data_IF_138193543363
#
_entry.id   IF_138193543363
#
_cell.length_a   1.000
_cell.length_b   1.000
_cell.length_c   1.000
_cell.angle_alpha   90.00
_cell.angle_beta   90.00
_cell.angle_gamma   90.00
#
_symmetry.space_group_name_H-M   'P 1'
#
loop_
_entity.id
_entity.type
_entity.pdbx_description
1 polymer ?
#
# COMPACT_ATOMS: atom_id res chain seq x y z
N UNK A 1 -58.32 -21.80 56.45
CA UNK A 1 -57.14 -22.14 55.34
C UNK A 1 -56.15 -21.89 55.73
N UNK A 2 -55.23 -22.62 56.02
CA UNK A 2 -53.80 -22.59 56.37
C UNK A 2 -53.05 -21.40 55.49
N UNK A 3 -52.72 -20.33 56.23
CA UNK A 3 -52.24 -19.07 55.30
C UNK A 3 -51.01 -19.47 54.64
N UNK A 4 -49.88 -19.86 55.42
CA UNK A 4 -48.53 -20.59 55.40
C UNK A 4 -48.71 -21.54 54.01
N UNK A 5 -49.89 -22.13 53.88
CA UNK A 5 -49.65 -22.72 52.68
C UNK A 5 -50.40 -22.11 51.46
N UNK A 6 -51.19 -21.08 51.54
CA UNK A 6 -50.91 -19.97 50.57
C UNK A 6 -49.86 -19.67 50.44
N UNK A 7 -49.35 -18.82 51.28
CA UNK A 7 -48.09 -18.30 50.95
C UNK A 7 -46.94 -18.98 50.22
N UNK A 8 -46.70 -20.21 50.25
CA UNK A 8 -45.61 -20.97 50.12
C UNK A 8 -45.96 -21.40 48.54
N UNK A 9 -47.06 -21.54 48.19
CA UNK A 9 -47.94 -21.84 46.64
C UNK A 9 -47.79 -20.67 46.32
N UNK A 10 -47.95 -19.45 46.79
CA UNK A 10 -47.72 -17.90 46.04
C UNK A 10 -45.98 -17.69 45.83
N UNK A 11 -45.42 -18.00 46.53
CA UNK A 11 -44.02 -18.23 46.37
C UNK A 11 -43.04 -18.58 45.55
N UNK A 12 -43.76 -20.09 45.21
CA UNK A 12 -43.40 -20.99 44.01
C UNK A 12 -43.77 -20.51 42.45
N UNK A 13 -44.97 -19.99 42.58
CA UNK A 13 -45.83 -19.56 41.59
C UNK A 13 -44.77 -18.24 40.69
N UNK A 14 -44.64 -17.04 42.15
CA UNK A 14 -43.57 -15.85 42.07
C UNK A 14 -42.35 -16.48 41.24
N UNK A 15 -41.83 -17.55 41.91
CA UNK A 15 -40.20 -18.00 41.40
C UNK A 15 -40.90 -18.65 39.91
N UNK A 16 -40.87 -19.44 39.97
CA UNK A 16 -41.02 -20.15 38.44
C UNK A 16 -41.78 -19.17 37.52
N UNK A 17 -42.43 -17.96 37.38
CA UNK A 17 -42.59 -16.88 36.98
C UNK A 17 -41.44 -16.17 36.47
N UNK A 18 -40.54 -15.93 37.54
CA UNK A 18 -39.16 -15.12 37.37
C UNK A 18 -38.37 -15.91 36.89
N UNK A 19 -38.35 -17.28 36.72
CA UNK A 19 -37.41 -17.91 36.00
C UNK A 19 -37.63 -18.27 34.41
N UNK A 20 -38.79 -18.09 34.33
CA UNK A 20 -39.46 -18.06 32.70
C UNK A 20 -39.08 -16.50 32.41
N UNK A 21 -39.17 -15.06 32.97
CA UNK A 21 -38.77 -14.71 32.31
C UNK A 21 -37.13 -14.20 32.45
N UNK A 22 -36.76 -14.92 32.80
CA UNK A 22 -34.93 -14.70 33.10
C UNK A 22 -34.48 -16.06 31.92
N UNK A 23 -35.27 -17.00 31.81
CA UNK A 23 -34.80 -17.65 30.27
C UNK A 23 -35.45 -17.06 29.32
N UNK A 24 -36.62 -16.20 29.22
CA UNK A 24 -36.42 -15.41 27.80
C UNK A 24 -35.25 -14.57 27.72
N UNK A 25 -35.27 -13.79 28.77
CA UNK A 25 -34.11 -12.86 28.32
C UNK A 25 -32.87 -13.27 28.07
N UNK A 26 -32.51 -14.14 28.25
CA UNK A 26 -31.12 -14.62 28.23
C UNK A 26 -31.29 -15.51 26.58
N UNK A 27 -32.57 -16.26 26.46
CA UNK A 27 -32.99 -16.98 25.26
C UNK A 27 -32.68 -15.71 24.33
N UNK A 28 -33.20 -14.17 24.27
CA UNK A 28 -33.24 -13.07 23.33
C UNK A 28 -32.24 -12.61 23.31
N UNK A 29 -30.82 -12.37 24.51
CA UNK A 29 -30.02 -11.95 24.48
C UNK A 29 -29.18 -13.13 23.77
N UNK A 30 -28.76 -14.38 23.35
CA UNK A 30 -28.45 -15.36 22.95
C UNK A 30 -28.58 -15.18 21.50
N UNK A 31 -29.68 -14.87 21.16
CA UNK A 31 -30.33 -15.06 19.38
C UNK A 31 -29.25 -13.55 19.07
N UNK A 32 -29.55 -12.47 19.66
CA UNK A 32 -29.05 -11.37 19.08
C UNK A 32 -27.44 -11.12 19.06
N UNK A 33 -26.74 -12.31 19.89
CA UNK A 33 -25.14 -12.13 19.88
C UNK A 33 -24.80 -13.48 19.07
N UNK A 34 -25.89 -14.41 19.14
CA UNK A 34 -25.88 -15.16 17.06
C UNK A 34 -25.78 -14.63 15.92
N UNK A 35 -26.50 -13.64 15.85
CA UNK A 35 -26.71 -12.86 14.44
C UNK A 35 -25.77 -11.91 14.68
N UNK A 36 -25.18 -11.22 15.29
CA UNK A 36 -24.14 -10.31 15.93
C UNK A 36 -23.13 -11.00 15.55
N UNK A 37 -22.70 -12.17 15.73
CA UNK A 37 -21.63 -12.71 15.47
C UNK A 37 -21.73 -13.66 13.73
N UNK A 38 -22.63 -14.14 13.42
CA UNK A 38 -23.13 -14.26 12.06
C UNK A 38 -22.82 -12.84 11.59
N UNK A 39 -23.31 -11.93 11.50
CA UNK A 39 -22.92 -10.83 10.84
C UNK A 39 -21.92 -10.43 10.51
N UNK A 40 -20.58 -10.46 11.70
CA UNK A 40 -19.56 -9.98 11.50
C UNK A 40 -18.31 -10.81 10.88
N UNK A 41 -19.00 -12.24 10.93
CA UNK A 41 -18.19 -13.81 10.40
C UNK A 41 -18.32 -13.36 8.48
N UNK A 42 -19.93 -13.08 8.69
CA UNK A 42 -20.41 -12.78 7.23
C UNK A 42 -19.61 -11.62 6.30
N UNK A 43 -19.08 -10.26 7.34
CA UNK A 43 -18.20 -9.41 6.96
C UNK A 43 -16.85 -10.01 6.63
N UNK A 44 -16.18 -10.54 7.82
CA UNK A 44 -15.26 -10.67 7.24
C UNK A 44 -14.67 -11.85 5.95
N UNK A 45 -15.80 -12.68 5.59
CA UNK A 45 -15.27 -13.70 4.37
C UNK A 45 -15.82 -12.72 3.04
N UNK A 46 -16.85 -11.70 3.33
CA UNK A 46 -16.43 -10.93 2.47
C UNK A 46 -15.71 -10.15 1.82
N UNK A 47 -15.10 -9.54 2.92
CA UNK A 47 -13.67 -8.87 2.95
C UNK A 47 -12.24 -9.95 2.22
N UNK A 48 -12.39 -10.71 3.22
CA UNK A 48 -11.19 -11.96 2.53
C UNK A 48 -11.47 -12.14 0.90
N UNK A 49 -12.47 -12.33 0.58
CA UNK A 49 -13.15 -12.92 -0.71
C UNK A 49 -12.69 -11.51 -2.05
N UNK A 50 -12.42 -10.14 -1.67
CA UNK A 50 -12.20 -8.71 -2.16
C UNK A 50 -11.00 -9.31 -2.17
N UNK A 51 -9.76 -9.08 -1.05
CA UNK A 51 -8.46 -9.43 -1.74
C UNK A 51 -8.08 -10.51 -2.12
N UNK A 52 -9.00 -11.73 -2.13
CA UNK A 52 -8.43 -13.18 -3.32
C UNK A 52 -8.90 -12.12 -4.58
N UNK A 53 -10.01 -11.88 -5.21
CA UNK A 53 -10.20 -11.52 -6.10
C UNK A 53 -9.22 -10.17 -6.68
N UNK A 54 -8.83 -9.13 -5.82
CA UNK A 54 -7.80 -8.12 -5.64
C UNK A 54 -6.56 -9.03 -6.65
N UNK A 55 -6.00 -10.14 -5.91
CA UNK A 55 -5.31 -10.87 -5.78
C UNK A 55 -4.67 -11.49 -7.72
N UNK A 56 -6.26 -11.41 -8.52
CA UNK A 56 -6.00 -12.32 -9.56
C UNK A 56 -5.81 -11.04 -10.95
N UNK A 57 -5.81 -10.05 -10.40
CA UNK A 57 -5.51 -8.50 -11.03
C UNK A 57 -4.45 -7.97 -10.59
N UNK A 58 -3.25 -8.50 -9.99
CA UNK A 58 -2.24 -8.18 -9.78
C UNK A 58 -1.28 -8.21 -10.69
N UNK A 59 -0.24 -7.57 -11.40
CA UNK A 59 0.68 -7.51 -12.35
C UNK A 59 2.18 -7.13 -11.68
N UNK A 60 3.04 -7.69 -12.64
CA UNK A 60 4.29 -7.00 -11.80
C UNK A 60 5.20 -5.89 -12.82
N UNK A 61 5.77 -5.22 -12.63
CA UNK A 61 6.66 -4.58 -13.56
C UNK A 61 7.67 -5.48 -13.68
N UNK A 62 8.37 -5.29 -15.10
CA UNK A 62 10.15 -6.23 -15.19
C UNK A 62 10.91 -4.89 -15.71
N UNK A 63 12.18 -5.23 -15.54
CA UNK A 63 13.00 -4.53 -15.75
C UNK A 63 13.28 -5.02 -16.94
N UNK A 64 14.17 -4.27 -17.85
CA UNK A 64 14.29 -4.63 -19.43
C UNK A 64 15.40 -3.38 -19.61
N UNK A 65 15.92 -3.20 -21.05
CA UNK A 65 17.27 -3.15 -21.47
C UNK A 65 16.82 -1.86 -22.01
N UNK A 66 15.37 -1.79 -22.23
CA UNK A 66 14.87 -0.17 -22.60
C UNK A 66 15.15 1.03 -21.58
N UNK A 67 14.67 0.61 -20.31
CA UNK A 67 14.95 1.27 -19.08
C UNK A 67 16.69 1.71 -18.74
N UNK A 68 17.79 0.76 -19.40
CA UNK A 68 19.00 1.57 -19.13
C UNK A 68 19.38 2.84 -19.01
N UNK A 69 20.63 3.85 -18.07
CA UNK A 69 20.32 5.25 -18.46
C UNK A 69 22.02 4.96 -18.00
N UNK A 70 22.57 4.63 -17.59
CA UNK A 70 24.30 4.72 -16.86
C UNK A 70 24.75 3.05 -17.11
N UNK A 71 24.63 2.19 -16.78
CA UNK A 71 25.04 0.78 -16.83
C UNK A 71 25.30 1.10 -15.16
N UNK A 72 24.92 1.57 -14.06
CA UNK A 72 25.26 1.94 -13.14
C UNK A 72 24.53 2.50 -11.95
N UNK A 73 24.70 3.17 -11.30
CA UNK A 73 23.99 3.45 -9.73
C UNK A 73 22.67 3.72 -10.30
N UNK A 74 21.87 4.44 -11.25
CA UNK A 74 21.14 5.02 -11.13
C UNK A 74 20.10 3.33 -11.95
N UNK A 75 20.56 3.12 -13.16
CA UNK A 75 19.75 1.82 -13.29
C UNK A 75 19.78 0.66 -11.64
N UNK A 76 20.74 0.61 -11.11
CA UNK A 76 20.30 -0.03 -9.73
C UNK A 76 19.22 0.34 -9.12
N UNK A 77 19.12 1.52 -8.51
CA UNK A 77 17.71 2.29 -7.94
C UNK A 77 16.50 2.14 -8.81
N UNK A 78 16.57 2.19 -10.22
CA UNK A 78 15.52 1.92 -10.97
C UNK A 78 15.25 0.55 -10.50
N UNK A 79 16.13 -0.49 -10.62
CA UNK A 79 15.59 -1.78 -9.83
C UNK A 79 15.26 -2.39 -8.73
N UNK A 80 15.53 -1.58 -7.70
CA UNK A 80 14.89 -1.50 -6.37
C UNK A 80 13.79 -0.56 -6.67
N UNK A 81 13.52 0.27 -7.29
CA UNK A 81 12.07 1.02 -7.11
C UNK A 81 11.17 -0.52 -7.80
N UNK A 82 11.96 -1.21 -8.84
CA UNK A 82 10.80 -1.67 -9.38
C UNK A 82 10.36 -2.88 -8.56
N UNK A 83 11.55 -3.54 -7.64
CA UNK A 83 11.30 -4.28 -6.94
C UNK A 83 10.61 -3.84 -5.73
N UNK A 84 10.20 -2.73 -5.08
CA UNK A 84 9.45 -2.00 -3.93
C UNK A 84 7.96 -1.61 -4.89
N UNK A 85 7.92 -1.50 -5.91
CA UNK A 85 6.72 -1.39 -6.68
C UNK A 85 5.90 -2.90 -6.45
N UNK A 86 6.73 -3.88 -6.90
CA UNK A 86 5.90 -5.35 -7.09
C UNK A 86 5.66 -5.56 -5.95
N UNK A 87 6.48 -5.88 -4.95
CA UNK A 87 6.63 -5.90 -3.17
C UNK A 87 5.46 -5.27 -2.81
N UNK A 88 5.10 -3.93 -2.68
CA UNK A 88 3.33 -3.35 -1.87
C UNK A 88 2.74 -4.57 -3.46
N UNK A 89 2.53 -4.26 -4.49
CA UNK A 89 1.51 -5.04 -5.42
C UNK A 89 1.03 -6.38 -5.09
N UNK A 90 2.48 -7.67 -4.78
CA UNK A 90 2.38 -8.73 -4.30
C UNK A 90 1.75 -9.46 -2.96
N UNK A 91 1.93 -8.39 -2.22
CA UNK A 91 1.17 -8.24 -0.89
C UNK A 91 -0.38 -7.75 -0.49
N UNK A 92 -1.20 -6.90 -1.66
CA UNK A 92 -2.33 -6.51 -1.47
C UNK A 92 -3.35 -6.97 -0.63
N UNK A 93 -3.32 -8.96 -1.13
CA UNK A 93 -4.08 -9.96 -0.61
C UNK A 93 -4.40 -9.97 0.87
N UNK A 94 -2.83 -9.71 1.66
CA UNK A 94 -2.47 -9.28 2.63
C UNK A 94 -2.79 -8.21 3.82
N UNK A 95 -3.34 -7.34 2.90
CA UNK A 95 -3.80 -5.89 3.73
C UNK A 95 -4.99 -5.89 4.22
N UNK A 96 -5.58 -6.27 5.87
CA UNK A 96 -6.33 -6.13 6.35
C UNK A 96 -6.64 -4.79 7.21
N UNK A 97 -5.81 -4.35 7.33
CA UNK A 97 -5.70 -2.70 7.94
C UNK A 97 -4.77 -2.32 7.29
N UNK A 98 -4.89 -0.74 7.40
CA UNK A 98 -3.97 -0.07 6.22
C UNK A 98 -2.47 0.29 7.04
N UNK A 99 -2.67 -0.01 8.47
CA UNK A 99 -1.12 -0.20 8.85
C UNK A 99 -0.41 -1.50 8.43
N UNK A 100 -0.33 -2.29 7.85
CA UNK A 100 -0.17 -3.65 6.92
C UNK A 100 0.54 -2.97 5.18
N UNK A 101 -0.44 -2.14 4.90
CA UNK A 101 0.85 -1.52 3.29
C UNK A 101 1.34 -0.02 3.78
N UNK A 102 1.28 0.75 4.93
CA UNK A 102 1.66 1.84 5.23
C UNK A 102 3.50 2.14 4.88
N UNK A 103 4.29 0.35 5.76
CA UNK A 103 5.34 0.30 6.29
C UNK A 103 6.04 0.66 4.21
N UNK A 104 5.33 -0.65 3.14
CA UNK A 104 6.19 -0.30 1.75
C UNK A 104 5.78 1.18 1.06
N UNK A 105 4.78 1.96 1.40
CA UNK A 105 4.34 3.93 0.89
C UNK A 105 5.68 4.12 1.33
N UNK A 106 5.95 4.22 2.29
CA UNK A 106 6.85 5.07 3.27
C UNK A 106 8.26 4.77 2.79
N UNK A 107 8.70 3.09 2.88
CA UNK A 107 9.89 2.67 2.26
C UNK A 107 9.87 3.15 0.72
N UNK A 108 9.13 3.15 -0.35
CA UNK A 108 8.92 3.38 -1.34
C UNK A 108 9.35 4.91 -1.82
N UNK A 109 8.78 5.93 -0.89
CA UNK A 109 8.77 7.38 -0.93
C UNK A 109 9.97 7.66 -0.63
N UNK A 110 10.26 7.08 0.24
CA UNK A 110 11.64 7.30 0.80
C UNK A 110 13.17 7.05 0.09
N UNK A 111 12.92 5.77 -1.01
CA UNK A 111 14.10 5.29 -1.49
C UNK A 111 13.52 6.59 -3.10
N UNK A 112 12.34 7.03 -3.74
CA UNK A 112 12.29 7.25 -4.48
C UNK A 112 12.65 9.01 -4.10
N UNK A 113 12.86 9.49 -3.57
CA UNK A 113 13.65 10.86 -2.46
C UNK A 113 15.17 10.87 -2.48
N UNK A 114 15.44 9.52 -2.24
CA UNK A 114 17.15 9.06 -2.22
C UNK A 114 17.64 8.89 -3.87
N UNK A 115 16.77 8.17 -4.53
CA UNK A 115 16.92 8.07 -5.96
C UNK A 115 17.14 9.49 -6.54
N UNK A 116 16.07 10.12 -6.99
CA UNK A 116 15.79 11.15 -7.23
C UNK A 116 17.29 12.92 -6.97
N UNK A 117 17.52 12.48 -5.89
CA UNK A 117 18.62 13.63 -5.23
C UNK A 117 19.81 12.81 -5.70
N UNK A 118 20.01 11.79 -6.36
CA UNK A 118 20.92 10.69 -7.14
C UNK A 118 21.10 11.50 -8.52
N UNK A 119 20.05 11.45 -8.97
CA UNK A 119 19.63 11.52 -10.34
C UNK A 119 19.96 13.39 -10.48
N UNK A 120 19.67 14.13 -10.18
CA UNK A 120 19.83 15.65 -9.80
C UNK A 120 21.13 15.89 -9.59
N UNK A 121 22.21 15.40 -8.58
CA UNK A 121 23.44 15.12 -8.56
C UNK A 121 24.43 14.63 -9.50
N UNK A 122 23.86 13.71 -10.70
CA UNK A 122 24.12 13.38 -12.05
C UNK A 122 24.42 14.66 -13.04
N UNK A 123 22.45 14.90 -13.18
CA UNK A 123 22.56 15.85 -13.78
C UNK A 123 23.46 17.47 -13.73
N UNK A 124 23.41 17.60 -12.97
CA UNK A 124 24.34 18.84 -12.22
C UNK A 124 25.50 18.67 -13.27
N UNK A 125 26.24 17.55 -12.90
CA UNK A 125 27.87 16.89 -12.94
C UNK A 125 27.62 16.96 -14.67
N UNK A 126 26.57 16.38 -15.06
CA UNK A 126 26.72 15.94 -16.70
C UNK A 126 26.30 17.20 -17.20
N UNK A 127 25.97 18.49 -16.71
CA UNK A 127 25.49 19.54 -17.16
C UNK A 127 24.35 19.21 -18.26
N UNK A 128 23.46 18.20 -18.11
CA UNK A 128 22.01 17.95 -18.14
C UNK A 128 21.29 18.96 -18.37
N UNK A 129 21.03 19.77 -19.66
CA UNK A 129 20.32 20.78 -20.09
C UNK A 129 19.07 21.08 -19.84
N UNK A 130 18.22 19.95 -19.56
CA UNK A 130 16.80 19.76 -19.17
C UNK A 130 16.89 19.32 -17.12
N UNK A 131 18.22 19.63 -15.97
CA UNK A 131 17.62 19.21 -15.14
C UNK A 131 16.58 20.01 -14.51
N UNK A 132 16.20 20.82 -14.49
CA UNK A 132 15.32 22.32 -13.70
C UNK A 132 14.02 21.79 -14.48
N UNK A 133 13.67 20.79 -15.76
CA UNK A 133 12.35 20.49 -15.38
C UNK A 133 11.75 19.14 -15.04
N UNK A 134 13.13 18.40 -15.24
CA UNK A 134 13.20 16.70 -14.50
C UNK A 134 13.38 16.84 -12.75
N UNK A 135 13.73 18.19 -12.33
CA UNK A 135 13.44 18.13 -10.87
C UNK A 135 11.88 18.87 -10.66
N UNK A 136 11.36 19.49 -11.77
CA UNK A 136 9.89 19.96 -10.65
C UNK A 136 9.09 18.54 -11.34
N UNK A 137 9.40 17.50 -11.92
CA UNK A 137 8.95 15.91 -12.03
C UNK A 137 9.09 14.92 -11.12
N UNK A 138 10.05 15.33 -10.57
CA UNK A 138 10.46 14.76 -9.66
C UNK A 138 9.86 15.16 -8.02
N UNK A 139 9.50 16.42 -8.24
CA UNK A 139 8.60 17.33 -7.10
C UNK A 139 7.49 16.85 -7.54
N UNK A 140 6.59 16.97 -8.25
CA UNK A 140 5.45 16.64 -8.62
C UNK A 140 4.63 14.66 -8.23
N UNK A 141 6.23 13.93 -8.57
CA UNK A 141 5.97 12.34 -8.25
C UNK A 141 5.80 12.64 -6.74
N UNK A 142 6.74 13.32 -6.09
CA UNK A 142 6.74 13.30 -4.44
C UNK A 142 5.07 13.73 -4.02
N UNK A 143 4.73 14.55 -4.61
CA UNK A 143 3.40 15.05 -4.04
C UNK A 143 2.43 14.07 -4.48
N UNK A 144 1.86 13.18 -5.50
CA UNK A 144 1.71 11.97 -5.71
C UNK A 144 1.81 11.31 -4.75
N UNK A 145 2.76 10.88 -4.68
CA UNK A 145 2.81 10.08 -3.55
C UNK A 145 2.59 10.34 -2.34
N UNK A 146 2.63 11.22 -1.53
CA UNK A 146 1.76 11.90 -0.34
C UNK A 146 0.79 11.64 -0.37
N UNK A 147 0.00 12.06 -1.84
CA UNK A 147 -1.52 12.01 -1.56
C UNK A 147 -2.26 10.32 -1.57
N UNK A 148 -1.20 9.91 -2.37
CA UNK A 148 -1.36 8.23 -2.10
C UNK A 148 -1.05 7.63 -0.41
N UNK A 149 -0.61 8.33 0.16
CA UNK A 149 0.08 7.73 1.14
C UNK A 149 -1.20 8.58 2.46
N UNK A 150 -1.93 9.71 1.80
CA UNK A 150 -2.71 9.84 2.99
C UNK A 150 -4.06 9.60 2.53
N UNK A 151 -4.36 8.96 1.46
CA UNK A 151 -5.54 8.33 1.28
C UNK A 151 -5.28 7.13 1.96
N UNK A 152 -4.15 6.11 2.05
CA UNK A 152 -4.07 4.80 2.51
C UNK A 152 -4.25 5.02 3.99
N UNK A 153 -3.34 6.14 5.07
CA UNK A 153 -3.76 6.34 5.91
C UNK A 153 -5.53 6.56 6.06
N UNK A 154 -6.31 7.25 5.51
CA UNK A 154 -7.78 7.11 5.74
C UNK A 154 -8.34 6.00 5.77
N UNK A 155 -7.93 5.08 4.83
CA UNK A 155 -9.04 3.55 4.61
C UNK A 155 -8.90 2.99 5.94
N UNK A 156 -9.75 1.96 5.71
CA UNK A 156 -10.42 1.19 7.10
C UNK A 156 -10.52 -0.01 6.30
N UNK A 157 -10.73 -0.70 6.99
CA UNK A 157 -11.03 -2.40 6.78
C UNK A 157 -12.00 -2.93 5.55
N UNK A 158 -12.82 -2.14 5.40
CA UNK A 158 -14.00 -2.10 4.59
C UNK A 158 -13.43 -1.43 2.92
N UNK A 159 -12.35 -0.41 3.35
CA UNK A 159 -11.83 0.34 1.70
C UNK A 159 -10.77 0.00 1.85
N UNK A 160 -9.53 -1.34 2.76
CA UNK A 160 -8.32 -1.00 2.39
C UNK A 160 -7.84 -1.64 0.92
N UNK A 161 -8.95 -2.87 0.85
CA UNK A 161 -8.23 -3.28 -0.64
C UNK A 161 -8.74 -2.24 -1.86
N UNK A 162 -9.80 -1.43 -2.29
CA UNK A 162 -10.28 -0.71 -3.17
C UNK A 162 -8.69 0.10 -2.95
N UNK A 163 -8.30 0.79 -2.14
CA UNK A 163 -7.60 1.98 -1.95
C UNK A 163 -6.08 1.13 -2.00
N UNK A 164 -5.61 0.05 -2.06
CA UNK A 164 -4.26 -0.95 -1.84
C UNK A 164 -4.82 -0.76 -3.88
N UNK A 165 -5.43 -1.31 -4.06
CA UNK A 165 -5.63 -1.56 -5.62
C UNK A 165 -5.58 -0.59 -6.54
N UNK A 166 -6.04 1.31 -6.19
CA UNK A 166 -5.77 2.29 -6.64
C UNK A 166 -4.39 2.40 -6.49
N UNK A 167 -3.49 2.22 -5.88
CA UNK A 167 -2.28 2.64 -5.39
C UNK A 167 -1.16 1.67 -6.16
N UNK A 168 -2.03 0.52 -6.33
CA UNK A 168 -0.78 -0.30 -7.57
C UNK A 168 -1.34 0.14 -8.75
N UNK A 169 -2.40 0.52 -8.85
CA UNK A 169 -2.72 0.99 -10.39
C UNK A 169 -1.56 2.00 -10.57
N UNK A 170 -2.02 2.88 -9.93
CA UNK A 170 -0.69 4.20 -9.96
C UNK A 170 0.27 3.69 -10.20
N UNK A 171 1.09 2.82 -9.65
CA UNK A 171 2.16 2.29 -9.18
C UNK A 171 2.65 1.73 -10.56
N UNK A 172 2.12 0.94 -11.38
CA UNK A 172 1.99 -0.14 -12.67
C UNK A 172 1.48 0.80 -13.80
N UNK A 173 0.57 1.62 -13.88
CA UNK A 173 -0.06 2.10 -15.12
C UNK A 173 1.31 3.40 -15.17
N UNK A 174 2.23 2.85 -15.24
CA UNK A 174 3.58 3.79 -16.28
C UNK A 174 4.15 4.91 -15.27
N UNK A 175 3.96 4.99 -14.03
CA UNK A 175 4.34 5.95 -13.34
C UNK A 175 6.07 6.00 -13.58
N UNK A 176 6.10 5.06 -12.73
CA UNK A 176 8.20 4.86 -13.46
C UNK A 176 8.99 4.60 -14.54
N UNK A 177 7.91 3.60 -15.46
CA UNK A 177 8.23 3.33 -16.74
C UNK A 177 8.55 4.47 -17.64
N UNK A 178 7.35 5.38 -17.80
CA UNK A 178 7.23 6.27 -18.12
C UNK A 178 8.32 7.55 -17.98
N UNK A 179 8.33 7.85 -16.66
CA UNK A 179 9.44 8.57 -16.04
C UNK A 179 10.81 8.09 -16.66
N UNK A 180 11.14 6.75 -16.52
CA UNK A 180 12.61 6.45 -16.76
C UNK A 180 12.48 6.90 -18.24
N UNK A 181 11.71 6.31 -18.88
CA UNK A 181 11.92 6.47 -20.19
C UNK A 181 11.77 8.15 -21.38
N UNK A 182 10.66 8.37 -20.26
CA UNK A 182 10.68 10.52 -21.26
C UNK A 182 11.44 11.34 -20.69
N UNK A 183 12.11 11.05 -19.30
CA UNK A 183 13.29 11.82 -18.44
C UNK A 183 14.53 11.63 -18.37
N UNK A 184 14.60 10.26 -17.64
CA UNK A 184 15.91 9.92 -17.42
C UNK A 184 16.83 9.38 -18.55
N UNK A 185 16.50 8.43 -19.71
CA UNK A 185 17.36 7.73 -20.91
C UNK A 185 17.24 9.15 -21.57
N UNK A 186 16.83 10.99 -22.07
CA UNK A 186 17.59 11.38 -22.47
C UNK A 186 19.13 11.88 -21.72
N UNK A 187 18.98 12.03 -20.56
CA UNK A 187 19.91 12.27 -19.69
C UNK A 187 21.01 11.40 -19.88
N UNK A 188 21.21 10.22 -20.53
CA UNK A 188 22.07 9.01 -20.65
C UNK A 188 23.31 10.09 -22.06
N UNK A 189 23.17 10.60 -22.66
CA UNK A 189 23.95 10.87 -23.65
C UNK A 189 24.69 11.77 -23.03
N UNK A 190 24.41 12.78 -22.17
CA UNK A 190 24.86 13.87 -21.29
C UNK A 190 26.06 13.25 -20.18
N UNK A 191 25.56 11.94 -19.18
CA UNK A 191 26.23 10.95 -18.64
C UNK A 191 27.38 10.20 -19.43
N UNK A 192 27.36 9.97 -20.77
CA UNK A 192 28.25 9.39 -21.59
C UNK A 192 29.35 10.17 -21.72
N UNK A 193 28.76 11.30 -22.29
CA UNK A 193 29.55 12.53 -22.41
C UNK A 193 30.73 12.57 -21.12
N UNK A 194 30.42 12.87 -20.20
CA UNK A 194 30.82 13.37 -19.01
C UNK A 194 32.12 11.67 -18.17
N UNK A 195 31.58 10.78 -18.52
CA UNK A 195 32.46 9.42 -18.17
C UNK A 195 33.54 9.33 -19.69
N UNK A 196 33.34 9.64 -20.69
CA UNK A 196 34.67 9.27 -21.81
C UNK A 196 35.54 11.15 -21.63
N UNK A 197 35.14 12.34 -21.08
CA UNK A 197 35.61 12.99 -20.44
C UNK A 197 36.45 12.65 -19.25
N UNK A 198 36.09 12.09 -18.72
CA UNK A 198 36.72 11.67 -17.20
C UNK A 198 37.66 10.75 -17.95
N UNK A 199 37.59 9.69 -18.04
CA UNK A 199 37.89 8.76 -19.03
C UNK A 199 39.84 9.04 -19.55
N UNK A 200 39.17 10.42 -20.32
CA UNK A 200 40.36 10.86 -21.41
C UNK A 200 41.50 11.68 -20.70
N UNK A 201 40.90 12.12 -19.48
CA UNK A 201 41.87 12.72 -18.34
C UNK A 201 43.07 12.05 -17.81
N UNK A 202 41.74 10.93 -17.23
CA UNK A 202 42.47 9.87 -16.29
C UNK A 202 44.06 9.36 -17.37
N UNK A 203 43.85 8.81 -18.30
CA UNK A 203 44.94 8.25 -19.09
C UNK A 203 45.88 9.64 -19.67
N UNK A 204 45.47 10.73 -19.37
CA UNK A 204 46.40 11.63 -19.62
C UNK A 204 47.63 12.07 -18.71
N UNK A 205 47.33 11.28 -17.32
CA UNK A 205 48.34 11.49 -15.91
C UNK A 205 48.73 9.99 -15.71
N UNK A 206 48.33 9.16 -16.27
CA UNK A 206 49.42 8.13 -16.48
C UNK A 206 50.32 7.76 -17.12
#
# INVERSE_FOLDING_TARGET
MDNTLVISIFIVIVAMAFIVVVAKTMRASAEEMKTTQSKQKAKLEKRKARREEAGKTIRQIQWGDSFVVDDGVIDRDHQALFKLINQFSLNITKFSYPSHMMPYLIELKKYTQYHFRREESLQVKSRYAYADDHRQQHAATIRALDALIQKAQKANEDTVTDVALEISGFLQDKWLTDHIIEHDLPMRAAVERMRDHSRGMSGLMD
#
